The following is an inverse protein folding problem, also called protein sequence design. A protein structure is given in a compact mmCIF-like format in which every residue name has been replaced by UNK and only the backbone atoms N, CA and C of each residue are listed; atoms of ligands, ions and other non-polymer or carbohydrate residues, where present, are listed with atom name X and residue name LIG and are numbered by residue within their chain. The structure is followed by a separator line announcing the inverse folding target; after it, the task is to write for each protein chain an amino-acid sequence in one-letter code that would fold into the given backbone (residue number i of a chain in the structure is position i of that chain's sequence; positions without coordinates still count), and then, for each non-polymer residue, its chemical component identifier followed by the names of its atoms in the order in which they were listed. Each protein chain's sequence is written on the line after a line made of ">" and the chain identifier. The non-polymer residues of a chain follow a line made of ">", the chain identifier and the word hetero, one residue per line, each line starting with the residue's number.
data_IF_829479384197
#
_entry.id   IF_829479384197
#
_cell.length_a   1.000
_cell.length_b   1.000
_cell.length_c   1.000
_cell.angle_alpha   90.00
_cell.angle_beta   90.00
_cell.angle_gamma   90.00
#
_symmetry.space_group_name_H-M   'P 1'
#
loop_
_entity.id
_entity.type
_entity.pdbx_description
1 polymer ?
#
# COMPACT_ATOMS: atom_id res chain seq x y z
N UNK A 1 21.69 -6.06 -7.28
CA UNK A 1 22.82 -5.06 -6.42
C UNK A 1 24.17 -5.53 -5.96
N UNK A 2 23.80 -6.44 -4.77
CA UNK A 2 25.05 -7.49 -4.67
C UNK A 2 25.33 -9.04 -5.42
N UNK A 3 24.32 -9.35 -5.81
CA UNK A 3 24.23 -10.17 -6.56
C UNK A 3 25.64 -9.93 -7.89
N UNK A 4 24.98 -8.94 -8.60
CA UNK A 4 25.47 -7.96 -9.45
C UNK A 4 27.13 -7.42 -9.30
N UNK A 5 27.22 -6.66 -7.47
CA UNK A 5 28.57 -6.98 -7.04
C UNK A 5 29.60 -8.16 -7.17
N UNK A 6 28.76 -8.96 -6.27
CA UNK A 6 29.53 -10.59 -6.30
C UNK A 6 30.09 -11.00 -7.26
N UNK A 7 29.34 -11.04 -8.69
CA UNK A 7 29.30 -11.50 -9.57
C UNK A 7 30.76 -10.87 -10.67
N UNK A 8 30.45 -9.64 -10.21
CA UNK A 8 31.56 -8.43 -10.71
C UNK A 8 33.19 -8.49 -10.25
N UNK A 9 33.24 -8.84 -8.41
CA UNK A 9 34.24 -9.05 -8.51
C UNK A 9 34.69 -10.76 -8.41
N UNK A 10 34.21 -11.03 -9.00
CA UNK A 10 34.69 -12.65 -9.75
C UNK A 10 35.03 -12.75 -10.89
N UNK A 11 34.75 -11.81 -11.62
CA UNK A 11 34.82 -11.85 -12.94
C UNK A 11 36.46 -10.80 -12.54
N UNK A 12 36.49 -9.67 -11.94
CA UNK A 12 37.70 -8.90 -12.02
C UNK A 12 39.28 -9.70 -11.27
N UNK A 13 38.38 -10.51 -10.78
CA UNK A 13 39.55 -11.52 -9.98
C UNK A 13 39.92 -12.95 -10.90
N UNK A 14 39.34 -12.42 -11.87
CA UNK A 14 39.61 -13.93 -13.38
C UNK A 14 38.96 -15.30 -12.58
N UNK A 15 38.35 -15.46 -11.62
CA UNK A 15 37.75 -16.56 -10.55
C UNK A 15 36.49 -17.17 -11.61
N UNK A 16 35.94 -16.26 -11.81
CA UNK A 16 34.57 -16.79 -13.02
C UNK A 16 35.21 -17.26 -14.57
N UNK A 17 36.58 -16.79 -15.06
CA UNK A 17 36.98 -17.22 -16.19
C UNK A 17 37.30 -18.78 -15.85
N UNK A 18 38.27 -18.72 -14.97
CA UNK A 18 38.99 -20.16 -14.41
C UNK A 18 37.77 -21.31 -14.24
N UNK A 19 36.60 -20.78 -13.59
CA UNK A 19 35.79 -21.77 -13.01
C UNK A 19 34.87 -22.25 -14.84
N UNK A 20 35.18 -21.28 -15.67
CA UNK A 20 34.41 -21.48 -16.99
C UNK A 20 35.38 -22.44 -18.02
N UNK A 21 36.90 -22.06 -17.20
CA UNK A 21 37.64 -22.96 -18.17
C UNK A 21 37.40 -24.03 -17.57
N UNK A 22 37.52 -24.73 -16.62
CA UNK A 22 37.03 -26.74 -15.70
C UNK A 22 35.88 -27.06 -16.15
N UNK A 23 34.92 -25.88 -17.33
CA UNK A 23 33.85 -26.37 -17.61
C UNK A 23 33.03 -26.85 -16.62
N UNK A 24 32.43 -25.68 -15.88
CA UNK A 24 31.28 -25.26 -14.82
C UNK A 24 30.60 -24.35 -15.61
N UNK A 25 29.17 -24.76 -15.67
CA UNK A 25 28.30 -23.77 -16.31
C UNK A 25 28.05 -22.52 -15.15
N UNK A 26 27.74 -21.69 -16.60
CA UNK A 26 27.48 -20.40 -15.32
C UNK A 26 25.78 -20.40 -14.97
N UNK A 27 25.07 -21.83 -15.04
CA UNK A 27 23.96 -21.63 -14.29
C UNK A 27 24.37 -22.06 -12.81
N UNK A 28 25.50 -23.33 -12.77
CA UNK A 28 25.80 -23.54 -11.07
C UNK A 28 26.56 -22.82 -10.86
N UNK A 29 27.59 -21.78 -11.33
CA UNK A 29 27.86 -20.67 -10.74
C UNK A 29 26.96 -19.49 -10.05
N UNK A 30 26.04 -19.34 -10.62
CA UNK A 30 25.18 -18.15 -10.45
C UNK A 30 23.80 -18.94 -9.53
N UNK A 31 23.62 -20.17 -9.72
CA UNK A 31 22.70 -21.14 -8.92
C UNK A 31 22.75 -20.18 -7.28
N UNK A 32 23.91 -20.62 -6.15
CA UNK A 32 24.35 -20.19 -5.00
C UNK A 32 22.91 -18.64 -5.30
N UNK A 33 23.79 -17.81 -5.66
CA UNK A 33 23.24 -16.38 -5.62
C UNK A 33 21.85 -16.34 -5.77
N UNK A 34 21.18 -16.98 -6.80
CA UNK A 34 19.91 -16.87 -7.46
C UNK A 34 18.94 -17.38 -5.80
N UNK A 35 19.40 -18.38 -5.30
CA UNK A 35 18.92 -19.64 -4.16
C UNK A 35 19.04 -18.76 -3.09
N UNK A 36 19.87 -17.65 -2.69
CA UNK A 36 20.63 -16.67 -1.89
C UNK A 36 19.21 -15.93 -1.93
N UNK A 37 18.80 -14.98 -3.22
CA UNK A 37 17.92 -13.97 -3.16
C UNK A 37 16.42 -14.65 -2.96
N UNK A 38 15.91 -15.94 -3.71
CA UNK A 38 14.94 -16.23 -3.34
C UNK A 38 14.69 -16.44 -1.72
N UNK A 39 15.77 -16.90 -0.97
CA UNK A 39 15.68 -17.05 0.53
C UNK A 39 16.00 -16.14 1.53
N UNK A 40 16.26 -14.38 0.93
CA UNK A 40 15.84 -13.16 1.51
C UNK A 40 14.74 -12.80 0.97
N UNK A 41 14.19 -13.17 -0.33
CA UNK A 41 12.59 -12.54 -0.64
C UNK A 41 11.54 -13.39 0.00
N UNK A 42 11.46 -14.63 0.54
CA UNK A 42 11.09 -15.53 1.54
C UNK A 42 11.22 -14.42 2.86
N UNK A 43 12.38 -14.65 3.35
CA UNK A 43 12.53 -13.80 5.11
C UNK A 43 11.86 -12.84 4.76
N UNK A 44 12.04 -11.39 3.22
CA UNK A 44 11.26 -10.41 3.71
C UNK A 44 9.21 -10.68 3.62
N UNK A 45 8.92 -11.61 3.04
CA UNK A 45 7.30 -12.15 2.98
C UNK A 45 7.33 -12.32 4.58
N UNK A 46 8.10 -12.74 5.23
CA UNK A 46 7.72 -12.90 6.55
C UNK A 46 7.89 -12.07 7.58
N UNK A 47 9.10 -10.59 7.34
CA UNK A 47 8.87 -9.72 7.80
C UNK A 47 7.52 -8.63 7.36
N UNK A 48 7.62 -9.03 6.33
CA UNK A 48 6.18 -8.16 5.84
C UNK A 48 4.17 -8.86 6.83
N UNK A 49 4.89 -10.02 6.93
CA UNK A 49 3.62 -10.43 7.50
C UNK A 49 3.70 -10.85 9.22
N UNK A 50 5.16 -10.36 10.01
CA UNK A 50 5.19 -10.65 11.52
C UNK A 50 5.49 -8.80 11.97
N UNK A 51 6.67 -8.75 11.16
CA UNK A 51 7.37 -7.63 11.94
C UNK A 51 7.07 -6.20 11.11
N UNK A 52 6.76 -6.01 9.96
CA UNK A 52 6.57 -4.52 9.37
C UNK A 52 5.17 -4.31 10.20
N UNK A 53 3.61 -4.82 10.19
CA UNK A 53 2.85 -4.03 10.64
C UNK A 53 2.76 -3.51 11.76
N UNK A 54 3.49 -4.18 12.92
CA UNK A 54 3.86 -4.23 14.39
C UNK A 54 5.13 -2.36 14.51
N UNK A 55 5.83 -2.95 13.94
CA UNK A 55 6.80 -1.91 13.56
C UNK A 55 6.48 -0.07 13.16
N UNK A 56 5.77 -0.66 11.64
CA UNK A 56 4.58 0.61 10.80
C UNK A 56 3.73 0.87 12.04
N UNK A 57 2.74 0.64 12.71
CA UNK A 57 1.88 1.01 13.76
C UNK A 57 2.51 1.75 14.71
N UNK A 58 3.83 1.08 15.42
CA UNK A 58 4.84 1.98 16.38
C UNK A 58 4.94 3.39 16.17
N UNK A 59 5.57 3.36 14.78
CA UNK A 59 6.30 4.36 14.25
C UNK A 59 4.88 5.51 13.39
N UNK A 60 4.04 5.32 13.41
CA UNK A 60 2.74 5.90 12.40
C UNK A 60 2.48 6.90 14.31
N UNK A 61 2.53 5.58 14.97
CA UNK A 61 1.38 6.50 16.56
C UNK A 61 2.45 7.79 16.91
N UNK A 62 3.64 7.02 16.75
CA UNK A 62 4.46 7.95 17.64
C UNK A 62 4.54 9.23 16.83
N UNK A 63 4.94 9.22 15.50
CA UNK A 63 4.92 10.44 14.36
C UNK A 63 3.67 10.89 14.66
N UNK A 64 2.80 10.71 14.52
CA UNK A 64 1.30 11.54 14.41
C UNK A 64 0.99 12.06 15.88
N UNK A 65 1.07 11.03 16.85
CA UNK A 65 0.45 11.48 18.42
C UNK A 65 1.54 12.78 18.74
N UNK A 66 2.95 11.77 18.92
CA UNK A 66 3.93 12.23 19.82
C UNK A 66 4.67 13.51 19.04
N UNK A 67 4.57 13.56 17.53
CA UNK A 67 5.35 14.99 17.18
C UNK A 67 4.36 15.71 16.27
N UNK A 68 3.42 15.30 15.62
CA UNK A 68 2.47 16.32 15.16
C UNK A 68 1.00 16.31 16.38
N UNK A 69 1.24 15.88 17.18
CA UNK A 69 0.01 16.40 17.99
C UNK A 69 -1.67 15.73 17.21
N UNK A 70 -1.47 15.41 16.32
CA UNK A 70 -2.72 14.55 16.07
C UNK A 70 -3.17 13.54 16.24
N UNK A 71 -4.06 13.51 17.29
CA UNK A 71 -4.78 11.91 17.75
C UNK A 71 -6.04 11.53 16.64
N UNK A 72 -5.16 10.10 16.52
CA UNK A 72 -6.54 9.78 15.29
C UNK A 72 -7.29 9.17 16.02
N UNK A 73 -8.74 10.16 16.03
CA UNK A 73 -10.13 10.34 17.21
C UNK A 73 -11.12 9.06 16.23
N UNK A 74 -10.49 8.45 15.12
CA UNK A 74 -11.57 8.00 14.33
C UNK A 74 -10.66 6.60 13.21
N UNK A 75 -11.89 5.82 13.16
CA UNK A 75 -11.35 4.43 12.73
C UNK A 75 -11.81 4.39 10.91
N UNK A 76 -11.43 4.14 9.83
CA UNK A 76 -12.19 4.01 8.89
C UNK A 76 -12.59 1.81 8.90
N UNK A 77 -13.61 2.30 8.23
CA UNK A 77 -14.30 0.58 7.96
C UNK A 77 -15.65 0.16 7.51
N UNK A 78 -15.45 -0.56 6.13
CA UNK A 78 -16.47 -1.22 5.60
C UNK A 78 -17.20 0.46 5.03
N UNK A 79 -16.17 1.14 4.17
CA UNK A 79 -16.77 2.31 3.35
C UNK A 79 -17.03 3.53 4.29
N UNK A 80 -17.53 3.41 5.81
CA UNK A 80 -17.50 4.09 6.57
C UNK A 80 -16.46 4.64 7.67
N UNK A 81 -16.27 6.06 7.82
CA UNK A 81 -15.51 6.73 8.79
C UNK A 81 -16.19 6.74 10.01
N UNK A 82 -15.81 6.62 11.39
CA UNK A 82 -16.66 6.25 12.65
C UNK A 82 -15.37 7.05 13.70
N UNK A 83 -15.63 8.36 14.27
CA UNK A 83 -14.83 9.41 15.17
C UNK A 83 -15.68 9.82 16.03
N UNK A 84 -14.79 9.87 17.10
CA UNK A 84 -14.99 10.41 18.74
C UNK A 84 -15.22 11.53 18.46
N UNK A 85 -16.48 12.79 18.44
CA UNK A 85 -15.96 14.21 18.90
C UNK A 85 -16.04 14.05 20.14
N UNK A 86 -16.06 15.39 20.95
CA UNK A 86 -16.24 15.85 22.38
C UNK A 86 -17.45 15.10 22.87
N UNK A 87 -18.52 15.21 23.10
CA UNK A 87 -19.74 14.69 23.40
C UNK A 87 -20.54 13.86 22.22
N UNK A 88 -20.05 13.16 21.98
CA UNK A 88 -20.44 12.11 20.29
C UNK A 88 -20.00 11.67 19.23
N UNK A 89 -20.27 10.85 18.47
CA UNK A 89 -20.10 9.84 17.41
C UNK A 89 -19.82 10.93 16.40
N UNK A 90 -19.59 10.51 15.31
CA UNK A 90 -19.48 10.69 14.30
C UNK A 90 -19.40 9.72 13.10
N UNK A 91 -20.18 9.56 12.13
CA UNK A 91 -20.12 8.07 11.30
C UNK A 91 -20.44 8.75 9.97
N UNK A 92 -19.64 8.61 8.99
CA UNK A 92 -20.04 8.98 7.33
C UNK A 92 -19.09 8.36 6.67
N UNK A 93 -19.72 8.48 4.94
CA UNK A 93 -18.79 7.62 4.33
C UNK A 93 -18.24 9.13 3.48
N UNK A 94 -16.90 8.82 2.85
CA UNK A 94 -16.64 9.89 2.23
C UNK A 94 -15.57 10.05 0.87
N UNK A 95 -16.35 9.32 -0.21
CA UNK A 95 -16.11 9.33 -1.63
C UNK A 95 -14.85 10.07 -1.94
N UNK A 96 -14.87 11.16 -1.92
CA UNK A 96 -13.52 12.41 -2.18
C UNK A 96 -12.91 12.83 -0.93
N UNK A 97 -11.62 12.85 -0.28
CA UNK A 97 -11.11 13.06 0.57
C UNK A 97 -10.94 14.52 0.37
N UNK A 98 -10.92 15.04 -0.79
CA UNK A 98 -10.38 16.62 -0.97
C UNK A 98 -11.88 17.39 -1.26
N UNK A 99 -13.35 16.51 -1.27
CA UNK A 99 -14.23 17.22 -1.38
C UNK A 99 -15.16 17.46 -0.18
N UNK A 100 -15.53 18.40 0.52
CA UNK A 100 -15.77 18.84 1.62
C UNK A 100 -17.63 18.24 1.90
N UNK A 101 -17.70 16.86 1.22
CA UNK A 101 -19.25 16.12 0.92
C UNK A 101 -18.58 15.07 1.70
N UNK A 102 -19.90 14.71 2.30
CA UNK A 102 -20.33 13.43 3.28
C UNK A 102 -21.44 12.33 3.33
N UNK A 103 -21.17 11.38 2.69
CA UNK A 103 -22.34 10.78 2.69
C UNK A 103 -23.23 9.72 3.91
N UNK A 104 -24.12 9.39 4.12
CA UNK A 104 -25.07 8.91 5.22
C UNK A 104 -24.33 9.13 6.38
N UNK A 105 -24.13 10.52 6.82
CA UNK A 105 -23.61 11.24 7.85
C UNK A 105 -24.63 11.10 8.73
N UNK A 106 -23.93 10.89 10.01
CA UNK A 106 -24.82 10.61 11.28
C UNK A 106 -24.05 11.02 12.74
N UNK A 107 -24.35 11.49 13.33
CA UNK A 107 -23.94 12.40 14.33
C UNK A 107 -24.69 12.11 15.84
N UNK A 108 -24.42 11.42 16.71
CA UNK A 108 -25.28 10.66 17.90
C UNK A 108 -24.62 11.26 18.82
N UNK A 109 -25.04 12.15 20.15
CA UNK A 109 -24.64 12.61 21.34
C UNK A 109 -25.35 11.13 22.41
N UNK A 110 -24.66 10.97 23.76
CA UNK A 110 -25.29 10.40 24.46
C UNK A 110 -25.50 11.25 26.22
N UNK A 111 -25.99 11.09 26.75
CA UNK A 111 -26.26 11.63 28.40
C UNK A 111 -25.10 11.03 29.00
N UNK A 112 -24.87 11.51 30.31
CA UNK A 112 -24.00 11.31 31.68
C UNK A 112 -24.17 9.31 31.95
N UNK A 113 -25.71 9.21 31.88
CA UNK A 113 -25.99 7.82 31.94
C UNK A 113 -26.10 7.09 31.14
N UNK A 114 -25.21 7.04 29.53
CA UNK A 114 -25.08 6.66 28.26
C UNK A 114 -25.95 5.89 27.35
N UNK A 115 -27.29 7.57 27.78
CA UNK A 115 -28.61 7.09 27.00
C UNK A 115 -28.59 8.00 25.86
N UNK A 116 -29.18 7.59 24.84
CA UNK A 116 -28.77 8.54 23.25
C UNK A 116 -29.71 9.70 23.56
N UNK A 117 -29.17 10.84 23.80
CA UNK A 117 -29.46 12.34 23.98
C UNK A 117 -30.23 12.76 22.40
N UNK A 118 -29.23 12.31 21.94
CA UNK A 118 -29.59 13.04 20.16
C UNK A 118 -28.89 12.28 19.13
N UNK A 119 -29.55 11.71 17.93
CA UNK A 119 -29.21 11.40 17.16
C UNK A 119 -29.25 12.43 15.53
N UNK A 120 -28.75 12.54 14.87
CA UNK A 120 -28.82 13.38 13.69
C UNK A 120 -28.43 12.73 12.90
N UNK A 121 -29.58 12.18 11.40
CA UNK A 121 -28.91 11.51 10.67
C UNK A 121 -29.12 11.92 9.10
N UNK A 122 -28.57 11.95 8.26
CA UNK A 122 -28.87 12.61 6.84
C UNK A 122 -28.41 11.60 6.01
N UNK A 123 -29.07 12.25 4.84
CA UNK A 123 -28.16 11.32 3.41
C UNK A 123 -27.12 11.65 2.69
N UNK A 124 -27.23 13.03 3.21
CA UNK A 124 -25.66 13.80 2.39
C UNK A 124 -25.72 15.23 3.67
N UNK A 125 -24.10 15.64 4.10
CA UNK A 125 -23.47 16.55 4.65
C UNK A 125 -23.05 17.34 3.98
N UNK A 126 -22.90 18.79 3.41
CA UNK A 126 -21.68 19.70 2.98
C UNK A 126 -21.23 20.51 4.02
N UNK A 127 -19.82 21.02 4.09
CA UNK A 127 -19.68 21.73 4.57
C UNK A 127 -18.99 23.01 3.58
N UNK A 128 -20.14 24.42 3.98
CA UNK A 128 -19.07 25.55 3.09
C UNK A 128 -19.32 26.32 4.20
N UNK A 129 -18.67 27.41 4.22
CA UNK A 129 -18.54 29.19 4.74
C UNK A 129 -18.41 28.40 6.73
N UNK A 130 -17.59 27.57 6.74
CA UNK A 130 -17.86 27.55 8.04
C UNK A 130 -18.94 26.77 8.89
N UNK A 131 -19.92 26.19 8.53
CA UNK A 131 -21.22 25.72 9.10
C UNK A 131 -21.75 24.52 7.83
N UNK A 132 -22.10 23.98 8.79
CA UNK A 132 -22.46 22.07 8.22
C UNK A 132 -24.17 22.33 7.42
N UNK A 133 -24.34 21.96 6.58
CA UNK A 133 -25.36 22.10 5.52
C UNK A 133 -25.98 20.32 5.30
N UNK A 134 -26.72 20.15 6.30
CA UNK A 134 -27.14 18.42 6.12
C UNK A 134 -28.67 18.46 4.94
N UNK A 135 -28.57 17.50 4.06
CA UNK A 135 -29.42 17.20 3.14
C UNK A 135 -30.51 16.10 3.66
N UNK A 136 -31.89 16.09 3.71
CA UNK A 136 -32.61 15.09 3.60
C UNK A 136 -32.47 14.18 4.98
N UNK A 137 -32.27 14.65 6.16
CA UNK A 137 -31.83 13.87 7.27
C UNK A 137 -33.51 13.84 8.11
N UNK A 138 -33.03 13.74 9.44
CA UNK A 138 -33.75 13.25 10.53
C UNK A 138 -33.16 13.67 11.99
N UNK A 139 -33.63 14.38 12.91
CA UNK A 139 -33.52 14.53 14.05
C UNK A 139 -33.80 13.63 15.15
N UNK A 140 -33.47 12.69 15.94
CA UNK A 140 -34.23 11.84 17.02
C UNK A 140 -33.64 12.42 18.25
N UNK A 141 -34.86 12.77 19.30
CA UNK A 141 -34.46 13.27 20.53
C UNK A 141 -34.27 12.87 21.44
N UNK A 142 -33.84 12.65 22.46
CA UNK A 142 -34.45 11.53 23.73
C UNK A 142 -35.80 12.77 24.79
N UNK A 143 -36.85 11.80 24.95
CA UNK A 143 -37.38 12.63 25.89
C UNK A 143 -37.73 12.27 27.27
N UNK A 144 -36.84 11.01 27.54
CA UNK A 144 -36.94 10.28 28.65
C UNK A 144 -37.70 9.01 28.63
N UNK A 145 -37.12 7.74 29.72
CA UNK A 145 -38.42 6.86 29.86
C UNK A 145 -37.98 6.29 28.43
N UNK A 146 -36.88 6.02 27.21
CA UNK A 146 -36.62 5.44 26.10
C UNK A 146 -37.82 6.08 25.01
N UNK A 147 -38.79 6.81 25.63
CA UNK A 147 -39.32 7.51 24.32
C UNK A 147 -38.57 8.43 23.35
N UNK A 148 -38.46 8.64 22.06
CA UNK A 148 -37.50 9.86 21.26
C UNK A 148 -38.79 10.42 20.12
N UNK A 149 -38.69 12.12 19.87
CA UNK A 149 -39.10 12.77 18.97
C UNK A 149 -38.68 12.54 17.78
N UNK A 150 -38.78 12.25 16.42
CA UNK A 150 -38.55 12.03 15.34
C UNK A 150 -38.99 13.48 14.96
N UNK A 151 -37.65 14.30 14.29
CA UNK A 151 -38.13 15.17 13.45
C UNK A 151 -37.45 15.42 11.89
N UNK A 152 -38.45 15.24 10.83
CA UNK A 152 -37.29 14.85 9.44
C UNK A 152 -37.36 16.60 8.87
N UNK A 153 -36.26 16.79 8.08
CA UNK A 153 -35.91 17.73 6.94
C UNK A 153 -35.18 17.49 6.22
N UNK A 154 -35.54 18.46 4.96
CA UNK A 154 -35.46 18.63 4.15
C UNK A 154 -33.70 18.94 3.57
N UNK A 155 -33.51 20.37 4.16
CA UNK A 155 -32.03 21.19 4.67
C UNK A 155 -32.23 21.56 6.07
N UNK A 156 -31.31 21.45 6.39
CA UNK A 156 -31.08 22.19 8.14
C UNK A 156 -29.69 22.66 8.44
N UNK A 157 -29.01 23.85 9.04
CA UNK A 157 -27.70 24.30 9.27
C UNK A 157 -27.28 23.26 10.59
N UNK A 158 -26.47 22.94 10.68
CA UNK A 158 -26.12 22.34 12.58
C UNK A 158 -24.68 23.29 12.42
N UNK A 159 -24.50 23.37 13.86
CA UNK A 159 -23.13 24.13 14.30
C UNK A 159 -22.75 22.53 14.87
N UNK A 160 -22.10 21.65 14.61
CA UNK A 160 -21.03 20.85 14.90
C UNK A 160 -19.65 21.07 15.15
N UNK A 161 -19.12 21.07 16.34
CA UNK A 161 -18.15 21.53 16.73
C UNK A 161 -16.61 20.63 16.36
N UNK A 162 -16.80 19.97 15.35
CA UNK A 162 -15.82 19.31 14.83
C UNK A 162 -15.82 19.61 13.28
N UNK A 163 -14.81 20.02 12.28
CA UNK A 163 -14.71 21.02 10.91
C UNK A 163 -14.32 19.42 10.16
N UNK A 164 -14.27 19.62 9.04
CA UNK A 164 -13.54 18.27 8.16
C UNK A 164 -12.58 17.75 8.26
N UNK A 165 -11.53 19.16 8.31
CA UNK A 165 -9.71 18.88 8.69
C UNK A 165 -9.71 18.18 9.99
N UNK A 166 -10.31 18.53 11.09
CA UNK A 166 -10.43 17.54 12.00
C UNK A 166 -10.63 15.94 12.05
N UNK A 167 -11.28 15.79 11.03
CA UNK A 167 -11.84 14.35 10.40
C UNK A 167 -10.43 13.99 9.54
N UNK A 168 -9.30 13.59 10.55
CA UNK A 168 -7.71 12.90 10.72
C UNK A 168 -8.12 11.76 10.04
N UNK A 169 -8.31 10.81 9.32
CA UNK A 169 -8.38 9.22 9.18
C UNK A 169 -7.25 9.00 8.19
N UNK A 170 -5.80 8.50 9.03
CA UNK A 170 -4.53 8.21 8.67
C UNK A 170 -4.75 7.13 7.11
N UNK A 171 -3.87 7.70 6.30
CA UNK A 171 -3.99 6.99 4.78
C UNK A 171 -3.09 5.62 4.65
N UNK A 172 -2.41 6.01 5.66
CA UNK A 172 -1.20 4.87 6.06
C UNK A 172 -1.69 3.31 7.02
N UNK A 173 -3.18 3.72 7.26
CA UNK A 173 -3.67 2.23 7.57
C UNK A 173 -3.23 1.10 6.86
N UNK A 174 -3.08 1.10 5.11
CA UNK A 174 -3.25 0.25 4.44
C UNK A 174 -1.26 -0.62 4.57
N UNK A 175 -0.35 0.52 4.99
CA UNK A 175 0.97 0.11 5.75
C UNK A 175 1.09 -0.46 6.71
N UNK A 176 0.03 -0.46 8.19
CA UNK A 176 -0.11 -1.04 8.95
C UNK A 176 -0.38 -2.63 8.78
N UNK A 177 -1.26 -3.00 7.44
CA UNK A 177 -1.64 -4.04 7.38
C UNK A 177 -1.02 -4.92 7.41
N UNK A 178 -0.98 -6.37 7.84
CA UNK A 178 -0.12 -7.22 7.44
C UNK A 178 -0.67 -8.17 5.89
N UNK A 179 -0.03 -8.70 5.17
CA UNK A 179 -0.29 -9.80 3.94
C UNK A 179 -1.84 -10.35 3.82
N UNK A 180 -2.20 -10.99 5.15
CA UNK A 180 -3.37 -11.80 5.67
C UNK A 180 -4.33 -10.60 5.91
N UNK A 181 -3.93 -9.27 6.96
CA UNK A 181 -4.48 -8.30 6.74
C UNK A 181 -5.36 -7.71 5.20
N UNK A 182 -3.97 -7.63 4.37
CA UNK A 182 -4.43 -6.43 3.20
C UNK A 182 -5.55 -8.28 2.80
N UNK A 183 -5.16 -8.62 1.97
CA UNK A 183 -6.05 -10.31 1.86
C UNK A 183 -7.43 -9.97 2.38
N UNK A 184 -7.86 -10.00 3.55
CA UNK A 184 -9.33 -9.89 4.17
C UNK A 184 -9.47 -8.76 3.91
N UNK A 185 -9.17 -7.14 4.00
CA UNK A 185 -9.58 -6.10 3.68
C UNK A 185 -9.95 -5.97 2.30
N UNK A 186 -9.12 -7.13 1.19
CA UNK A 186 -9.95 -6.94 0.09
C UNK A 186 -10.93 -7.73 -0.23
N UNK A 187 -11.05 -8.73 0.66
CA UNK A 187 -11.90 -9.52 0.46
C UNK A 187 -13.58 -9.12 0.72
N UNK A 188 -13.35 -7.83 1.92
CA UNK A 188 -14.72 -7.75 2.55
C UNK A 188 -15.32 -6.26 2.28
N UNK A 189 -14.65 -5.73 0.88
CA UNK A 189 -14.61 -4.15 0.38
C UNK A 189 -16.17 -4.44 0.09
N UNK A 190 -17.34 -3.66 -0.22
CA UNK A 190 -18.54 -3.83 -1.22
C UNK A 190 -17.95 -2.67 -2.43
N UNK A 191 -17.78 -1.85 -2.51
CA UNK A 191 -17.84 -1.01 -3.34
C UNK A 191 -16.78 -2.02 -4.78
N UNK A 192 -16.99 -1.88 -6.13
CA UNK A 192 -15.99 -3.11 -6.94
C UNK A 192 -14.60 -1.66 -6.90
N UNK A 193 -14.79 -0.40 -6.89
CA UNK A 193 -13.96 0.46 -6.66
C UNK A 193 -12.62 0.04 -5.63
N UNK A 194 -13.44 0.25 -4.77
CA UNK A 194 -13.13 0.05 -3.29
C UNK A 194 -12.12 -1.53 -3.30
N UNK A 195 -12.78 -2.56 -3.54
CA UNK A 195 -12.06 -3.73 -3.72
C UNK A 195 -11.17 -3.87 -4.70
N UNK A 196 -11.25 -2.94 -6.13
CA UNK A 196 -9.60 -3.06 -6.75
C UNK A 196 -8.46 -2.58 -6.05
N UNK A 197 -8.95 -1.52 -5.62
CA UNK A 197 -7.69 -0.74 -5.02
C UNK A 197 -7.24 -1.42 -3.72
N UNK A 198 -8.10 -2.38 -2.78
CA UNK A 198 -7.42 -3.26 -1.99
C UNK A 198 -6.45 -4.49 -2.18
N UNK A 199 -7.21 -5.07 -3.52
CA UNK A 199 -6.45 -6.00 -3.99
C UNK A 199 -5.15 -5.88 -5.15
N UNK A 200 -5.15 -4.19 -5.16
CA UNK A 200 -4.19 -3.29 -6.03
C UNK A 200 -2.86 -3.13 -4.95
N UNK A 201 -3.40 -2.95 -3.91
CA UNK A 201 -2.67 -2.99 -2.17
C UNK A 201 -1.92 -4.47 -2.05
N UNK A 202 -2.84 -5.61 -2.26
CA UNK A 202 -2.26 -7.02 -1.58
C UNK A 202 -1.16 -7.22 -2.68
N UNK A 203 -1.87 -7.35 -3.17
CA UNK A 203 -0.96 -7.92 -4.76
C UNK A 203 0.50 -6.83 -5.39
N UNK A 204 0.07 -5.96 -4.76
CA UNK A 204 1.47 -4.80 -4.98
C UNK A 204 2.37 -5.27 -3.85
N UNK A 205 1.95 -5.33 -3.18
CA UNK A 205 2.84 -5.95 -1.94
C UNK A 205 4.04 -7.19 -2.13
N UNK A 206 2.97 -7.66 -2.24
CA UNK A 206 3.58 -9.16 -2.72
C UNK A 206 4.39 -8.80 -3.30
N UNK A 207 4.43 -8.16 -4.91
CA UNK A 207 4.94 -8.45 -5.96
C UNK A 207 6.61 -7.07 -5.44
N UNK A 208 6.14 -6.13 -4.77
CA UNK A 208 7.24 -5.52 -4.57
C UNK A 208 7.88 -6.33 -3.70
N UNK A 209 7.79 -7.42 -3.10
CA UNK A 209 8.60 -7.95 -2.18
C UNK A 209 9.66 -9.02 -2.61
N UNK A 210 8.58 -9.55 -3.75
CA UNK A 210 9.24 -10.56 -4.88
C UNK A 210 9.69 -9.48 -6.29
N UNK A 211 10.36 -8.90 -6.16
CA UNK A 211 10.87 -8.15 -7.24
C UNK A 211 12.44 -8.34 -7.51
N UNK A 212 13.14 -8.60 -6.50
CA UNK A 212 14.13 -9.31 -6.31
C UNK A 212 14.84 -10.28 -7.10
N UNK A 213 14.58 -11.72 -7.02
CA UNK A 213 14.89 -12.65 -7.95
C UNK A 213 14.72 -12.17 -9.24
N UNK A 214 13.10 -11.80 -9.79
CA UNK A 214 13.56 -11.31 -11.66
C UNK A 214 14.74 -10.38 -11.56
N UNK A 215 15.31 -9.13 -10.82
CA UNK A 215 16.12 -8.32 -11.40
C UNK A 215 17.33 -8.56 -10.76
N UNK A 216 17.42 -9.96 -10.61
CA UNK A 216 18.73 -10.55 -10.51
C UNK A 216 18.64 -11.39 -11.64
N UNK A 217 17.78 -12.25 -11.59
CA UNK A 217 17.92 -13.52 -12.69
C UNK A 217 18.21 -12.16 -14.12
N UNK A 218 18.05 -11.37 -14.31
CA UNK A 218 18.30 -9.83 -15.56
C UNK A 218 19.54 -9.31 -15.28
N UNK A 219 19.78 -8.47 -14.01
CA UNK A 219 21.11 -8.48 -14.49
C UNK A 219 22.13 -9.59 -13.92
N UNK A 220 21.85 -10.70 -14.31
CA UNK A 220 23.61 -11.64 -13.83
C UNK A 220 23.65 -11.60 -15.06
N UNK A 221 23.14 -12.20 -16.07
CA UNK A 221 23.80 -11.83 -17.73
C UNK A 221 23.90 -11.13 -18.59
N UNK A 222 23.12 -9.52 -18.37
CA UNK A 222 23.69 -8.31 -18.25
C UNK A 222 24.44 -8.02 -18.39
N UNK A 223 24.62 -8.25 -16.91
CA UNK A 223 26.61 -7.77 -16.33
C UNK A 223 27.82 -8.13 -17.26
N UNK A 224 27.58 -10.10 -17.60
CA UNK A 224 28.58 -10.64 -18.35
C UNK A 224 28.80 -10.21 -19.61
N UNK A 225 27.76 -9.94 -20.62
CA UNK A 225 27.62 -8.84 -21.55
C UNK A 225 28.13 -7.80 -21.95
N UNK A 226 27.62 -7.21 -20.74
CA UNK A 226 28.43 -5.66 -20.05
C UNK A 226 30.03 -5.87 -20.33
N UNK A 227 30.45 -6.82 -19.35
CA UNK A 227 31.94 -7.21 -19.28
C UNK A 227 32.49 -6.92 -20.60
N UNK A 228 31.81 -8.20 -21.23
CA UNK A 228 32.30 -8.72 -22.50
C UNK A 228 32.33 -7.35 -23.58
N UNK A 229 31.66 -6.26 -23.91
CA UNK A 229 31.43 -5.00 -24.47
C UNK A 229 31.96 -4.08 -24.33
N UNK A 230 32.65 -4.05 -22.58
CA UNK A 230 32.86 -2.63 -22.38
C UNK A 230 33.75 -2.59 -21.42
N UNK A 231 34.59 -4.05 -21.17
CA UNK A 231 35.92 -4.05 -20.51
C UNK A 231 35.33 -4.62 -18.84
N UNK A 232 35.91 -4.75 -18.12
CA UNK A 232 35.79 -5.60 -17.04
C UNK A 232 35.48 -4.49 -15.46
N UNK A 233 35.34 -2.87 -16.09
CA UNK A 233 35.19 -2.44 -14.85
C UNK A 233 34.11 -2.50 -13.96
N UNK A 234 34.09 -2.88 -12.76
CA UNK A 234 33.24 -2.88 -11.81
C UNK A 234 32.59 -1.23 -11.76
N UNK A 235 32.83 -0.39 -12.16
CA UNK A 235 32.14 1.02 -11.22
C UNK A 235 31.06 1.17 -12.79
N UNK A 236 31.80 1.17 -13.93
CA UNK A 236 29.67 0.83 -15.07
C UNK A 236 29.37 -0.49 -14.58
N UNK A 237 29.33 -1.29 -13.99
CA UNK A 237 28.48 -2.73 -13.82
C UNK A 237 27.50 -1.84 -12.85
N UNK A 238 27.86 -1.15 -11.61
CA UNK A 238 27.10 -1.10 -10.66
C UNK A 238 26.31 0.26 -11.06
N UNK A 239 26.05 1.49 -11.89
CA UNK A 239 25.28 2.31 -12.24
C UNK A 239 24.50 1.83 -13.11
N UNK A 240 24.63 1.17 -14.27
CA UNK A 240 24.01 0.07 -15.07
C UNK A 240 22.70 -0.57 -14.66
N UNK A 241 23.07 -1.61 -13.31
CA UNK A 241 22.30 -2.71 -12.29
C UNK A 241 21.25 -1.46 -11.79
N UNK A 242 21.89 -0.45 -10.91
CA UNK A 242 21.03 0.67 -10.06
C UNK A 242 20.25 1.15 -11.19
N UNK A 243 20.49 1.99 -12.61
CA UNK A 243 19.26 2.43 -13.61
C UNK A 243 18.13 1.03 -14.21
N UNK A 244 18.57 -0.06 -14.34
CA UNK A 244 17.85 -0.87 -14.51
C UNK A 244 16.56 -0.91 -13.72
N UNK A 245 17.41 -1.01 -12.33
CA UNK A 245 16.53 -1.62 -11.34
C UNK A 245 15.66 -0.60 -11.54
N UNK A 246 15.76 1.34 -10.69
CA UNK A 246 14.94 1.84 -11.37
C UNK A 246 14.10 2.06 -12.01
N UNK A 247 14.58 1.72 -13.33
CA UNK A 247 13.63 1.56 -13.96
C UNK A 247 12.53 1.02 -14.51
N UNK A 248 13.06 -0.65 -14.10
CA UNK A 248 11.93 -2.04 -13.35
C UNK A 248 10.96 -1.01 -12.26
N UNK A 249 11.31 -0.72 -11.24
CA UNK A 249 10.59 -0.13 -10.43
C UNK A 249 9.84 1.04 -10.49
N UNK A 250 10.53 2.43 -11.56
CA UNK A 250 9.71 3.15 -12.10
C UNK A 250 8.16 1.89 -12.58
N UNK A 251 8.32 1.31 -13.78
CA UNK A 251 7.36 0.81 -14.67
C UNK A 251 6.28 0.08 -13.87
N UNK A 252 7.12 -1.17 -12.31
CA UNK A 252 5.81 -1.43 -11.69
C UNK A 252 4.99 -0.39 -10.99
N UNK A 253 5.46 0.99 -10.41
CA UNK A 253 4.86 1.56 -9.90
C UNK A 253 4.03 2.06 -10.48
N UNK A 254 3.99 2.82 -11.65
CA UNK A 254 3.13 3.01 -13.04
C UNK A 254 2.02 2.08 -13.14
N UNK A 255 2.25 0.83 -13.79
CA UNK A 255 1.29 0.13 -12.97
C UNK A 255 0.53 -0.01 -11.99
N UNK A 256 1.53 -0.07 -10.83
CA UNK A 256 0.64 -0.44 -9.74
C UNK A 256 -0.42 0.96 -9.32
N UNK A 257 -0.43 2.12 -10.17
CA UNK A 257 -0.92 3.26 -9.42
C UNK A 257 -2.29 3.37 -10.60
N UNK A 258 -2.20 2.76 -11.52
CA UNK A 258 -3.01 2.49 -12.83
C UNK A 258 -4.06 1.65 -12.19
N UNK A 259 -3.25 0.34 -11.60
CA UNK A 259 -4.30 -0.38 -11.23
C UNK A 259 -5.26 0.36 -9.73
N UNK A 260 -4.66 1.09 -9.34
CA UNK A 260 -5.30 1.50 -7.84
C UNK A 260 -6.70 2.24 -8.30
N UNK A 261 -6.30 3.16 -9.65
CA UNK A 261 -6.63 4.24 -10.46
C UNK A 261 -8.22 3.57 -10.92
N UNK A 262 -8.34 2.35 -11.15
CA UNK A 262 -8.96 1.35 -11.61
C UNK A 262 -9.25 1.13 -13.04
N UNK A 263 -7.75 1.69 -13.35
CA UNK A 263 -7.98 1.07 -14.83
C UNK A 263 -7.12 -0.34 -15.30
N UNK A 264 -6.55 -0.64 -14.56
CA UNK A 264 -5.69 -2.30 -14.90
C UNK A 264 -6.26 -2.90 -13.87
N UNK A 265 -6.11 -4.51 -13.96
CA UNK A 265 -6.37 -5.24 -13.16
C UNK A 265 -5.77 -5.42 -12.23
N UNK A 266 -5.62 -5.81 -11.08
CA UNK A 266 -4.58 -5.55 -9.74
C UNK A 266 -3.72 -6.50 -10.08
N UNK A 267 -3.65 -7.55 -10.79
CA UNK A 267 -3.23 -8.83 -10.45
C UNK A 267 -2.45 -8.78 -11.99
N UNK A 268 -2.67 -8.68 -13.15
CA UNK A 268 -1.76 -7.89 -14.22
C UNK A 268 -1.00 -7.04 -13.86
N UNK A 269 -1.52 -5.88 -13.05
CA UNK A 269 -0.56 -4.76 -12.99
C UNK A 269 0.36 -5.26 -12.10
N UNK A 270 0.83 -6.84 -11.29
CA UNK A 270 1.24 -6.78 -10.08
C UNK A 270 2.51 -7.56 -10.67
N UNK A 271 1.85 -8.56 -11.94
CA UNK A 271 2.97 -10.08 -12.25
C UNK A 271 3.16 -9.28 -13.46
N UNK A 272 2.85 -8.17 -14.70
CA UNK A 272 3.49 -7.99 -15.67
C UNK A 272 4.68 -7.85 -15.69
N UNK A 273 5.25 -6.65 -14.54
CA UNK A 273 7.00 -6.45 -14.24
C UNK A 273 7.64 -7.86 -14.13
N UNK A 274 7.00 -8.38 -13.15
CA UNK A 274 7.81 -9.99 -12.79
C UNK A 274 8.02 -10.69 -14.09
N UNK A 275 6.98 -11.30 -14.57
CA UNK A 275 6.99 -11.91 -15.79
C UNK A 275 8.11 -11.58 -16.96
N UNK A 276 7.77 -10.22 -17.23
CA UNK A 276 9.02 -9.77 -18.31
C UNK A 276 9.92 -10.04 -18.25
N UNK A 277 10.44 -9.22 -17.17
CA UNK A 277 11.85 -9.00 -16.29
C UNK A 277 12.51 -11.28 -16.52
N UNK A 278 11.66 -11.33 -15.60
CA UNK A 278 11.94 -12.92 -15.30
C UNK A 278 12.54 -13.92 -16.49
N UNK A 279 11.48 -13.92 -17.63
CA UNK A 279 11.29 -14.68 -18.85
C UNK A 279 12.57 -13.75 -19.81
N UNK A 280 12.77 -12.45 -19.75
CA UNK A 280 13.94 -12.31 -20.49
C UNK A 280 15.24 -12.34 -19.62
N UNK A 281 15.25 -12.40 -18.27
CA UNK A 281 16.63 -12.89 -17.71
C UNK A 281 17.04 -14.09 -17.62
N UNK A 282 15.59 -15.19 -17.53
CA UNK A 282 15.88 -16.43 -17.91
C UNK A 282 16.67 -17.07 -19.68
N UNK A 283 16.03 -16.45 -20.30
CA UNK A 283 16.00 -16.64 -21.49
C UNK A 283 17.46 -16.03 -21.80
N UNK A 284 18.20 -14.87 -21.90
CA UNK A 284 19.78 -14.23 -21.24
C UNK A 284 20.16 -14.77 -20.84
N UNK A 285 20.28 -15.96 -19.89
CA UNK A 285 20.78 -16.83 -18.75
C UNK A 285 21.66 -18.03 -19.89
N UNK A 286 19.68 -18.77 -19.89
CA UNK A 286 20.42 -19.88 -21.02
C UNK A 286 20.98 -19.41 -22.14
N UNK A 287 20.68 -18.73 -22.84
CA UNK A 287 22.06 -18.40 -23.79
C UNK A 287 23.18 -17.87 -24.05
N UNK A 288 23.86 -17.37 -22.58
CA UNK A 288 25.08 -17.54 -21.89
C UNK A 288 25.55 -18.56 -21.58
N UNK A 289 25.39 -20.03 -21.27
CA UNK A 289 25.22 -20.89 -21.21
C UNK A 289 25.61 -22.25 -21.90
N UNK A 290 24.56 -22.02 -23.25
CA UNK A 290 25.08 -22.50 -24.65
C UNK A 290 25.89 -22.07 -25.28
#
# INVERSE_FOLDING_TARGET
>A
LAGVVTLGILNRSNELIALKACGVPLHKIVGPILLAGVAFSLLFLAMSQFVLPKTAAITNRIWNVEVKGRVPLGIYRNGRYYYRGDNGFYSFARPDPHKNVFLHFSYSSWDKNYQLDSLVAAKKAVWRNGTWTLYQGQIQTGQGQGHYATKIFSKRNFGFTKRPADFFVPEYRSLELSLVGLFLNAKHQRSKEEANRAWAEFYGRIAYILLGPPLLLLGLPLLLIVYRRWGRDLSLAIPVSCGLAFFCWGIWATMQSLAKANYLNPLLAATTVHLLIGVTGLYLLLREDT
#
